data_IF_916437297837
#
_entry.id   IF_916437297837
#
_cell.length_a   1.000
_cell.length_b   1.000
_cell.length_c   1.000
_cell.angle_alpha   90.00
_cell.angle_beta   90.00
_cell.angle_gamma   90.00
#
_symmetry.space_group_name_H-M   'P 1'
#
loop_
_entity.id
_entity.type
_entity.pdbx_description
1 polymer ?
#
# COMPACT_ATOMS: atom_id res chain seq x y z
N UNK A 1 30.60 75.94 -11.96
CA UNK A 1 30.06 74.75 -12.76
C UNK A 1 30.44 73.62 -12.23
N UNK A 2 29.68 72.89 -10.90
CA UNK A 2 29.67 71.83 -10.39
C UNK A 2 28.52 70.85 -10.90
N UNK A 3 29.45 69.72 -11.79
CA UNK A 3 28.15 68.41 -12.19
C UNK A 3 28.34 67.65 -11.08
N UNK A 4 26.87 67.37 -10.46
CA UNK A 4 26.74 66.26 -9.53
C UNK A 4 26.48 64.74 -9.93
N UNK A 5 27.37 64.12 -9.99
CA UNK A 5 26.86 62.26 -10.32
C UNK A 5 25.94 61.92 -9.30
N UNK A 6 25.03 61.88 -9.70
CA UNK A 6 24.27 60.83 -9.32
C UNK A 6 24.22 59.54 -9.35
N UNK A 7 24.46 58.50 -8.16
CA UNK A 7 24.45 57.14 -8.40
C UNK A 7 22.83 55.92 -8.06
N UNK A 8 22.83 55.94 -8.91
CA UNK A 8 21.24 54.81 -8.98
C UNK A 8 22.27 53.70 -8.57
N UNK A 9 22.05 53.04 -6.84
CA UNK A 9 21.72 51.85 -6.39
C UNK A 9 20.91 51.35 -7.40
N UNK A 10 21.26 50.02 -8.12
CA UNK A 10 20.06 49.29 -8.67
C UNK A 10 20.14 47.62 -7.89
N UNK A 11 19.17 48.20 -5.94
CA UNK A 11 18.81 47.01 -5.46
C UNK A 11 18.40 45.95 -6.29
N UNK A 12 19.07 44.88 -6.61
CA UNK A 12 18.81 43.27 -7.59
C UNK A 12 17.91 42.61 -6.22
N UNK A 13 16.51 42.47 -6.21
CA UNK A 13 15.97 41.54 -5.70
C UNK A 13 16.39 40.29 -5.95
N UNK A 14 16.98 39.30 -5.35
CA UNK A 14 16.94 37.73 -5.27
C UNK A 14 15.57 37.48 -4.94
N UNK A 15 15.23 36.96 -5.76
CA UNK A 15 13.60 36.21 -5.70
C UNK A 15 14.15 34.24 -5.45
N UNK A 16 14.18 34.39 -3.85
CA UNK A 16 14.95 33.14 -3.81
C UNK A 16 14.09 32.07 -4.27
N UNK A 17 13.98 31.02 -5.05
CA UNK A 17 12.60 30.14 -5.65
C UNK A 17 12.98 29.47 -3.89
N UNK A 18 12.08 29.55 -2.99
CA UNK A 18 11.38 28.66 -1.82
C UNK A 18 11.47 27.32 -2.50
N UNK A 19 12.02 26.52 -2.20
CA UNK A 19 11.79 25.41 -2.93
C UNK A 19 10.54 24.74 -1.63
N UNK A 20 9.52 24.68 -1.90
CA UNK A 20 8.48 23.90 -0.90
C UNK A 20 8.74 22.33 -1.05
N UNK A 21 9.93 22.86 0.56
CA UNK A 21 9.54 21.20 0.99
C UNK A 21 7.68 20.14 1.28
N UNK A 22 8.09 19.55 1.06
CA UNK A 22 6.58 19.05 0.93
C UNK A 22 6.52 18.61 2.44
N UNK A 23 6.00 19.84 3.21
CA UNK A 23 5.44 19.76 4.68
C UNK A 23 5.01 18.61 4.97
N UNK A 24 6.17 18.08 6.27
CA UNK A 24 5.04 16.84 7.01
C UNK A 24 3.79 17.08 7.35
N UNK A 25 3.50 16.22 7.80
CA UNK A 25 2.14 15.77 8.42
C UNK A 25 2.64 16.77 9.86
N UNK A 26 2.18 17.79 10.78
CA UNK A 26 2.24 18.05 11.93
C UNK A 26 2.21 17.11 12.42
N UNK A 27 3.33 16.71 13.99
CA UNK A 27 3.23 16.05 14.94
C UNK A 27 2.72 16.64 15.82
N UNK A 28 1.54 15.91 16.59
CA UNK A 28 0.99 16.00 18.01
C UNK A 28 1.01 14.84 18.78
N UNK A 29 0.59 15.48 20.47
CA UNK A 29 0.37 14.53 21.35
C UNK A 29 -0.98 13.78 21.00
N UNK A 30 -0.68 12.71 21.42
CA UNK A 30 -2.42 11.75 21.21
C UNK A 30 -3.58 12.55 21.91
N UNK A 31 -2.76 12.98 23.05
CA UNK A 31 -4.04 13.51 24.13
C UNK A 31 -4.65 14.93 23.50
N UNK A 32 -3.55 16.00 22.69
CA UNK A 32 -4.00 17.21 22.42
C UNK A 32 -5.28 16.76 21.19
N UNK A 33 -4.75 15.76 20.70
CA UNK A 33 -5.89 15.19 19.84
C UNK A 33 -7.38 14.63 20.07
N UNK A 34 -7.46 14.59 21.09
CA UNK A 34 -8.26 14.21 21.91
C UNK A 34 -8.21 11.81 21.79
N UNK A 35 -7.18 11.66 21.82
CA UNK A 35 -7.07 10.11 22.16
C UNK A 35 -5.64 9.98 22.73
N UNK A 36 -6.04 9.23 23.78
CA UNK A 36 -5.05 8.59 24.58
C UNK A 36 -4.05 7.70 24.24
N UNK A 37 -2.91 8.24 24.84
CA UNK A 37 -1.91 7.42 24.60
C UNK A 37 -1.54 5.66 24.85
N UNK A 38 -2.21 5.35 26.50
CA UNK A 38 -2.86 3.83 26.09
C UNK A 38 -3.64 3.62 25.60
N UNK A 39 -4.45 4.00 24.70
CA UNK A 39 -5.46 3.36 24.07
C UNK A 39 -4.48 2.68 22.60
N UNK A 40 -3.61 3.37 22.05
CA UNK A 40 -2.52 3.17 20.84
C UNK A 40 -1.82 2.46 21.41
N UNK A 41 -0.87 2.60 22.94
CA UNK A 41 -0.42 1.12 23.57
C UNK A 41 -0.97 0.00 23.60
N UNK A 42 -2.26 -0.37 24.00
CA UNK A 42 -2.99 -1.64 24.13
C UNK A 42 -3.38 -1.79 22.55
N UNK A 43 -3.59 -1.15 21.46
CA UNK A 43 -3.86 -1.36 20.35
C UNK A 43 -2.25 -2.30 19.64
N UNK A 44 -0.93 -1.63 20.05
CA UNK A 44 -0.07 -2.25 19.56
C UNK A 44 0.45 -3.67 20.26
N UNK A 45 0.24 -3.57 21.96
CA UNK A 45 -0.07 -4.68 22.30
C UNK A 45 -0.50 -5.57 21.89
N UNK A 46 -1.82 -5.46 21.55
CA UNK A 46 -2.70 -6.69 20.89
C UNK A 46 -2.36 -6.95 19.64
N UNK A 47 -1.90 -6.02 18.63
CA UNK A 47 -1.41 -6.77 17.43
C UNK A 47 -0.30 -7.70 17.50
N UNK A 48 1.10 -7.05 18.51
CA UNK A 48 1.66 -8.06 19.35
C UNK A 48 1.39 -9.45 19.46
N UNK A 49 0.19 -9.74 20.33
CA UNK A 49 -0.45 -10.75 20.85
C UNK A 49 -0.77 -11.75 19.87
N UNK A 50 -1.64 -10.66 19.37
CA UNK A 50 -1.98 -11.34 18.05
C UNK A 50 -1.56 -12.09 17.11
N UNK A 51 -0.27 -11.83 16.61
CA UNK A 51 0.96 -12.11 16.25
C UNK A 51 1.87 -13.01 16.86
N UNK A 52 1.64 -13.28 18.36
CA UNK A 52 2.45 -14.14 18.59
C UNK A 52 1.85 -15.55 18.91
N UNK A 53 0.32 -15.52 19.21
CA UNK A 53 -0.53 -16.53 19.20
C UNK A 53 -1.11 -17.20 17.54
N UNK A 54 -0.48 -16.25 16.62
CA UNK A 54 -0.89 -16.50 15.28
C UNK A 54 -2.12 -16.47 14.73
N UNK A 55 -2.68 -15.38 15.49
CA UNK A 55 -4.50 -15.45 15.02
C UNK A 55 -4.36 -13.64 14.33
N UNK A 56 -3.45 -13.25 13.65
CA UNK A 56 -3.14 -12.51 12.67
C UNK A 56 -2.83 -12.93 11.49
N UNK A 57 -2.27 -14.47 11.84
CA UNK A 57 -1.33 -14.95 10.67
C UNK A 57 0.11 -14.49 9.70
N UNK A 58 0.58 -13.84 10.81
CA UNK A 58 1.50 -13.20 10.61
C UNK A 58 1.95 -11.70 11.29
N UNK A 59 2.58 -10.62 11.16
CA UNK A 59 2.45 -9.32 11.41
C UNK A 59 2.37 -8.16 10.64
N UNK A 60 2.47 -7.17 11.61
CA UNK A 60 2.29 -5.51 11.21
C UNK A 60 3.43 -5.39 11.13
N UNK A 61 4.01 -4.44 10.10
CA UNK A 61 5.49 -4.11 9.74
C UNK A 61 5.25 -2.85 10.25
N UNK A 62 4.29 -1.91 10.05
CA UNK A 62 4.79 -0.04 10.24
C UNK A 62 3.00 0.29 10.15
N UNK A 63 3.11 1.34 10.96
CA UNK A 63 2.09 2.07 11.41
C UNK A 63 2.02 3.68 11.53
N UNK A 64 1.02 4.48 10.84
CA UNK A 64 0.66 5.96 11.38
C UNK A 64 -0.72 5.86 11.23
N UNK A 65 -0.37 7.07 12.75
CA UNK A 65 -2.46 7.00 13.17
C UNK A 65 -2.03 8.67 12.95
N UNK A 66 -3.24 9.20 12.01
CA UNK A 66 -3.31 10.75 11.97
C UNK A 66 -4.72 11.35 12.86
N UNK A 67 -4.72 12.07 13.30
CA UNK A 67 -5.77 12.75 13.66
C UNK A 67 -5.82 14.14 13.54
N UNK A 68 -6.90 14.87 12.94
CA UNK A 68 -7.10 16.50 12.59
C UNK A 68 -6.06 16.67 11.85
N UNK A 69 -5.37 16.20 11.21
CA UNK A 69 -4.50 16.44 9.75
C UNK A 69 -2.91 16.48 11.01
N UNK A 70 -2.90 16.02 11.89
CA UNK A 70 -1.94 15.38 12.79
C UNK A 70 -1.24 14.09 13.26
N UNK A 71 0.04 14.08 12.66
CA UNK A 71 0.59 12.91 13.02
C UNK A 71 0.52 12.23 14.77
N UNK A 72 -0.85 11.55 15.38
CA UNK A 72 -0.37 11.08 16.78
C UNK A 72 0.86 10.06 17.28
N UNK A 73 0.75 9.10 16.59
CA UNK A 73 1.79 7.99 16.99
C UNK A 73 2.37 7.48 15.07
N UNK A 74 3.14 7.09 14.91
CA UNK A 74 3.93 6.24 14.36
C UNK A 74 5.18 5.13 14.59
N UNK A 75 5.19 4.03 14.52
CA UNK A 75 6.12 3.03 14.83
C UNK A 75 6.78 2.14 13.46
N UNK A 76 7.67 1.06 13.64
CA UNK A 76 7.78 0.01 12.67
C UNK A 76 8.58 -0.83 13.00
N UNK A 77 8.34 -2.09 12.97
CA UNK A 77 8.79 -3.51 13.71
C UNK A 77 10.08 -3.64 13.14
N UNK A 78 11.06 -3.40 13.26
CA UNK A 78 12.63 -4.02 13.13
C UNK A 78 12.54 -5.25 12.94
N UNK A 79 13.42 -5.49 11.90
CA UNK A 79 13.86 -5.32 10.78
C UNK A 79 13.41 -4.25 10.11
N UNK A 80 12.02 -4.41 9.72
CA UNK A 80 11.19 -2.78 8.66
C UNK A 80 11.52 -1.84 8.91
N UNK A 81 11.65 -1.45 7.88
CA UNK A 81 11.77 0.23 7.73
C UNK A 81 10.53 0.83 7.10
N UNK A 82 9.04 0.38 7.22
CA UNK A 82 8.39 1.15 6.69
C UNK A 82 7.84 2.40 6.72
N UNK A 83 8.30 3.51 7.64
CA UNK A 83 8.05 4.64 7.38
C UNK A 83 9.08 5.26 6.80
N UNK A 84 10.26 4.89 6.37
CA UNK A 84 11.28 5.82 4.93
C UNK A 84 11.39 4.39 3.99
N UNK A 85 11.27 3.08 3.99
CA UNK A 85 11.41 2.61 3.25
C UNK A 85 9.93 2.20 1.90
N UNK A 86 10.01 1.74 1.14
CA UNK A 86 9.14 1.48 0.16
C UNK A 86 8.47 0.24 0.67
N UNK A 87 7.04 -0.25 0.89
CA UNK A 87 6.47 -1.22 1.21
C UNK A 87 5.75 -1.73 0.10
N UNK A 88 5.66 -3.13 -0.48
CA UNK A 88 4.67 -3.52 -1.57
C UNK A 88 3.14 -3.26 -1.15
N UNK A 89 2.34 -2.40 -1.62
CA UNK A 89 0.58 -2.16 -1.45
C UNK A 89 0.02 -3.08 -2.14
N UNK A 90 0.22 -4.15 -2.92
CA UNK A 90 -0.65 -5.26 -3.42
C UNK A 90 -1.74 -4.01 -3.62
N UNK A 91 -3.28 -4.83 -3.59
CA UNK A 91 -4.42 -4.26 -4.40
C UNK A 91 -4.99 -2.81 -3.58
N UNK A 92 -4.22 -2.05 -2.81
CA UNK A 92 -4.15 -0.66 -2.06
C UNK A 92 -3.71 -0.30 -3.24
N UNK A 93 -2.57 -0.19 -4.00
CA UNK A 93 -2.60 0.44 -5.90
C UNK A 93 -3.69 0.85 -6.16
N UNK A 94 -4.76 0.00 -6.63
CA UNK A 94 -6.23 0.26 -7.37
C UNK A 94 -6.66 1.43 -6.63
N UNK A 95 -6.31 2.18 -5.81
CA UNK A 95 -7.24 3.26 -5.41
C UNK A 95 -6.32 4.59 -5.59
N UNK A 96 -4.87 4.51 -5.77
CA UNK A 96 -4.07 5.70 -6.42
C UNK A 96 -4.73 5.46 -8.01
N UNK A 97 -4.81 4.06 -8.79
CA UNK A 97 -5.23 4.04 -9.69
C UNK A 97 -6.42 4.77 -10.27
N UNK A 98 -7.43 4.68 -9.11
CA UNK A 98 -8.87 5.13 -9.50
C UNK A 98 -9.02 6.81 -9.19
N UNK A 99 -8.00 7.37 -8.33
CA UNK A 99 -7.34 8.41 -8.54
C UNK A 99 -6.95 9.32 -9.55
N UNK A 100 -6.11 8.88 -10.45
CA UNK A 100 -5.50 8.98 -11.54
C UNK A 100 -6.37 9.26 -12.50
N UNK A 101 -7.77 7.91 -12.84
CA UNK A 101 -8.87 8.40 -13.44
C UNK A 101 -9.56 9.37 -12.70
N UNK A 102 -9.61 10.00 -11.45
CA UNK A 102 -10.41 10.99 -10.92
C UNK A 102 -9.88 12.31 -11.43
N UNK A 103 -8.43 12.37 -11.24
CA UNK A 103 -8.29 13.65 -12.27
C UNK A 103 -8.28 13.92 -13.85
N UNK A 104 -8.34 12.74 -14.62
CA UNK A 104 -8.53 12.48 -16.07
C UNK A 104 -10.15 12.88 -15.96
N UNK A 105 -11.36 12.86 -15.01
CA UNK A 105 -12.83 13.36 -15.20
C UNK A 105 -12.42 14.53 -14.75
N UNK A 106 -11.73 14.88 -13.98
CA UNK A 106 -12.21 16.38 -13.58
C UNK A 106 -11.37 17.45 -14.64
N UNK A 107 -10.42 16.85 -15.75
CA UNK A 107 -9.64 17.80 -16.76
C UNK A 107 -10.90 17.41 -17.90
N UNK A 108 -12.11 16.64 -17.88
CA UNK A 108 -13.39 16.54 -18.79
C UNK A 108 -12.39 15.97 -19.88
N UNK A 109 -11.53 15.05 -19.35
CA UNK A 109 -10.40 14.19 -20.44
C UNK A 109 -11.38 12.75 -20.75
N UNK A 110 -12.01 12.21 -19.81
CA UNK A 110 -12.50 10.99 -19.16
C UNK A 110 -14.35 10.86 -18.96
N UNK A 111 -14.90 10.45 -19.90
CA UNK A 111 -16.41 10.56 -19.37
C UNK A 111 -16.76 8.62 -18.80
N UNK A 112 -17.62 8.93 -17.56
CA UNK A 112 -17.41 7.67 -16.85
C UNK A 112 -18.12 6.23 -17.54
N UNK A 113 -19.35 7.16 -18.46
CA UNK A 113 -19.61 6.56 -19.42
C UNK A 113 -19.53 6.00 -20.65
N UNK A 114 -18.42 6.16 -21.06
CA UNK A 114 -17.40 5.90 -22.25
C UNK A 114 -17.05 4.49 -21.81
N UNK A 115 -17.21 4.03 -23.29
CA UNK A 115 -16.73 2.43 -23.45
C UNK A 115 -15.33 2.29 -23.43
N UNK A 116 -15.24 1.42 -22.91
CA UNK A 116 -14.02 0.83 -22.61
C UNK A 116 -13.24 0.27 -23.77
N UNK A 117 -13.71 -0.25 -24.64
CA UNK A 117 -13.57 -0.51 -26.32
C UNK A 117 -12.88 0.61 -27.32
N UNK A 118 -12.97 1.66 -26.90
CA UNK A 118 -13.14 2.71 -27.59
C UNK A 118 -11.60 3.41 -27.54
N UNK A 119 -10.98 3.36 -26.43
CA UNK A 119 -9.69 3.48 -25.99
C UNK A 119 -8.48 2.42 -26.88
N UNK A 120 -9.24 1.11 -26.76
CA UNK A 120 -8.36 0.10 -27.34
C UNK A 120 -8.82 -0.29 -28.78
N UNK A 121 -8.99 0.35 -29.95
CA UNK A 121 -9.60 -0.21 -31.35
C UNK A 121 -8.57 -1.21 -31.95
N UNK A 122 -7.34 -1.51 -31.22
CA UNK A 122 -6.57 -2.32 -32.21
C UNK A 122 -6.56 -3.87 -31.13
N UNK A 123 -6.26 -3.71 -30.02
CA UNK A 123 -6.12 -4.49 -29.06
C UNK A 123 -7.26 -5.23 -28.72
N UNK A 124 -9.20 -4.54 -29.39
CA UNK A 124 -10.88 -5.48 -29.24
C UNK A 124 -10.52 -6.17 -30.48
N UNK A 125 -10.63 -7.47 -30.02
CA UNK A 125 -11.53 -8.60 -30.88
C UNK A 125 -12.12 -8.23 -31.93
N UNK A 126 -12.08 -8.24 -33.24
CA UNK A 126 -13.04 -8.13 -34.94
C UNK A 126 -14.39 -8.40 -34.63
N UNK A 127 -14.87 -9.12 -33.73
CA UNK A 127 -16.20 -9.14 -33.02
C UNK A 127 -16.20 -9.24 -31.77
N UNK A 128 -16.35 -8.23 -31.01
CA UNK A 128 -16.15 -8.24 -29.79
C UNK A 128 -18.13 -8.68 -29.54
N UNK A 129 -18.35 -9.39 -28.11
CA UNK A 129 -19.53 -9.73 -27.55
C UNK A 129 -20.14 -8.35 -27.34
N UNK A 130 -21.69 -8.61 -27.32
CA UNK A 130 -22.67 -7.49 -26.84
C UNK A 130 -22.04 -6.82 -25.50
N UNK A 131 -21.95 -7.71 -24.52
CA UNK A 131 -21.53 -7.36 -23.18
C UNK A 131 -20.67 -6.67 -23.30
N UNK A 132 -19.37 -6.42 -24.09
CA UNK A 132 -17.37 -6.48 -24.13
C UNK A 132 -17.72 -4.57 -24.86
N UNK A 133 -19.02 -4.98 -26.04
CA UNK A 133 -19.15 -3.46 -26.18
C UNK A 133 -20.01 -2.82 -25.39
N UNK A 134 -20.59 -3.33 -24.37
CA UNK A 134 -21.24 -2.45 -23.28
C UNK A 134 -20.83 -1.96 -22.04
N UNK A 135 -19.23 -2.71 -21.58
CA UNK A 135 -18.33 -1.93 -20.72
C UNK A 135 -18.15 -0.79 -20.87
N UNK A 136 -18.23 -0.23 -19.50
CA UNK A 136 -17.66 1.45 -19.69
C UNK A 136 -16.86 1.23 -18.42
N UNK A 137 -16.08 2.72 -18.20
CA UNK A 137 -14.98 3.10 -17.14
C UNK A 137 -15.38 3.02 -16.00
N UNK A 138 -16.89 3.08 -15.64
CA UNK A 138 -17.54 3.35 -14.29
C UNK A 138 -17.55 1.38 -14.20
N UNK A 139 -17.52 0.40 -14.75
CA UNK A 139 -18.00 -0.80 -14.65
C UNK A 139 -16.46 -1.37 -14.19
N UNK A 140 -16.01 -0.88 -14.96
CA UNK A 140 -14.07 -1.68 -14.18
C UNK A 140 -14.01 -0.70 -12.66
N UNK A 141 -14.42 0.94 -12.95
CA UNK A 141 -13.85 0.85 -11.43
C UNK A 141 -14.90 0.46 -10.37
N UNK A 142 -15.54 0.44 -10.40
CA UNK A 142 -16.79 -0.39 -9.58
C UNK A 142 -16.69 -2.38 -9.38
N UNK A 143 -15.89 -2.49 -10.28
CA UNK A 143 -15.33 -3.99 -10.12
C UNK A 143 -16.62 -4.64 -10.88
N UNK A 144 -17.75 -4.24 -11.26
CA UNK A 144 -18.80 -4.71 -12.26
C UNK A 144 -18.57 -5.04 -13.96
N UNK A 145 -17.04 -5.73 -13.80
CA UNK A 145 -16.81 -5.75 -15.64
C UNK A 145 -17.84 -6.81 -16.21
N UNK A 146 -18.51 -7.88 -15.01
CA UNK A 146 -19.60 -9.15 -15.61
C UNK A 146 -18.61 -10.47 -16.19
N UNK A 147 -17.40 -10.13 -15.94
CA UNK A 147 -16.37 -11.45 -16.02
C UNK A 147 -17.03 -12.36 -15.43
N UNK A 148 -16.96 -13.92 -15.40
CA UNK A 148 -17.29 -14.95 -14.38
C UNK A 148 -15.78 -15.48 -13.97
N UNK A 149 -15.02 -14.63 -14.61
CA UNK A 149 -13.38 -15.39 -15.06
C UNK A 149 -12.61 -14.18 -14.63
N UNK A 150 -12.24 -13.57 -13.04
CA UNK A 150 -11.34 -12.48 -13.25
C UNK A 150 -9.90 -12.77 -13.22
N UNK A 151 -9.38 -11.87 -13.73
CA UNK A 151 -7.60 -11.24 -13.80
C UNK A 151 -7.12 -12.48 -15.01
N UNK A 152 -7.97 -12.30 -16.53
CA UNK A 152 -7.07 -12.97 -17.10
C UNK A 152 -6.31 -12.55 -18.12
N UNK A 153 -5.55 -11.44 -17.66
CA UNK A 153 -3.85 -11.24 -17.84
C UNK A 153 -3.32 -11.80 -17.04
N UNK A 154 -3.53 -13.15 -16.60
CA UNK A 154 -3.05 -13.72 -15.65
C UNK A 154 -2.13 -15.41 -17.02
N UNK A 155 -3.27 -15.38 -17.68
CA UNK A 155 -2.97 -16.36 -18.55
C UNK A 155 -1.76 -16.18 -19.43
N UNK A 156 -1.58 -15.11 -19.69
CA UNK A 156 -0.79 -15.05 -20.88
C UNK A 156 0.47 -13.85 -20.24
N UNK A 157 1.02 -14.52 -19.14
CA UNK A 157 2.10 -13.68 -18.14
C UNK A 157 3.14 -12.72 -18.92
N UNK A 158 3.76 -13.28 -19.98
CA UNK A 158 4.61 -12.61 -21.25
C UNK A 158 3.93 -12.17 -22.13
N UNK A 159 2.69 -11.76 -22.15
CA UNK A 159 1.87 -11.01 -23.42
C UNK A 159 1.27 -9.56 -23.01
N UNK A 160 0.33 -9.50 -23.97
CA UNK A 160 -0.25 -8.13 -23.65
C UNK A 160 -1.49 -8.55 -23.05
N UNK A 161 -1.65 -7.79 -21.59
CA UNK A 161 -2.66 -7.49 -20.65
C UNK A 161 -3.51 -7.23 -20.88
N UNK A 162 -3.61 -5.98 -21.54
CA UNK A 162 -4.49 -5.34 -21.96
C UNK A 162 -5.47 -6.09 -23.07
N UNK A 163 -4.99 -6.73 -23.96
CA UNK A 163 -5.55 -7.93 -24.90
C UNK A 163 -6.19 -9.03 -24.14
N UNK A 164 -5.49 -9.39 -23.20
CA UNK A 164 -5.99 -10.54 -22.83
C UNK A 164 -7.48 -10.63 -21.84
N UNK A 165 -7.21 -9.05 -21.40
CA UNK A 165 -8.53 -8.84 -20.67
C UNK A 165 -9.60 -8.61 -21.41
N UNK A 166 -9.59 -7.88 -22.52
CA UNK A 166 -10.36 -7.69 -23.80
C UNK A 166 -10.87 -8.99 -24.40
N UNK A 167 -9.63 -9.58 -24.59
CA UNK A 167 -10.54 -11.35 -25.19
C UNK A 167 -11.29 -11.72 -24.02
N UNK A 168 -11.11 -11.78 -23.04
CA UNK A 168 -12.25 -12.31 -21.70
C UNK A 168 -13.57 -12.46 -22.18
N UNK A 169 -13.94 -13.79 -21.64
CA UNK A 169 -15.31 -13.37 -21.95
C UNK A 169 -16.31 -12.73 -20.96
N UNK A 170 -17.12 -12.14 -21.22
CA UNK A 170 -18.02 -10.91 -20.75
C UNK A 170 -19.33 -12.12 -20.44
N UNK A 171 -19.59 -12.61 -19.27
CA UNK A 171 -20.69 -13.45 -19.35
C UNK A 171 -22.31 -13.28 -18.59
N UNK A 172 -22.01 -11.63 -17.98
CA UNK A 172 -22.86 -11.12 -17.76
C UNK A 172 -23.12 -9.59 -18.27
N UNK A 173 -24.67 -9.11 -17.92
CA UNK A 173 -24.43 -7.74 -18.30
C UNK A 173 -23.38 -6.95 -17.39
N UNK A 174 -22.09 -5.93 -18.18
CA UNK A 174 -21.84 -5.33 -17.39
C UNK A 174 -22.65 -4.00 -16.27
N UNK A 175 -21.73 -4.00 -15.07
CA UNK A 175 -22.66 -3.05 -13.94
C UNK A 175 -23.41 -3.92 -13.28
N UNK A 176 -23.96 -5.20 -13.70
CA UNK A 176 -24.85 -5.91 -12.62
C UNK A 176 -24.63 -6.68 -11.67
N UNK A 177 -23.34 -7.03 -11.91
CA UNK A 177 -22.86 -8.12 -10.34
C UNK A 177 -20.95 -7.34 -10.34
N UNK A 178 -20.86 -7.11 -8.93
CA UNK A 178 -19.89 -7.48 -8.20
C UNK A 178 -18.88 -8.72 -8.62
N UNK A 179 -17.83 -8.51 -9.09
CA UNK A 179 -16.48 -9.39 -9.03
C UNK A 179 -15.56 -8.81 -9.02
N UNK A 180 -14.54 -9.36 -7.87
CA UNK A 180 -13.34 -8.51 -7.83
C UNK A 180 -12.27 -9.01 -8.85
N UNK A 181 -11.58 -8.18 -9.26
CA UNK A 181 -10.91 -8.20 -10.82
C UNK A 181 -9.89 -6.87 -11.01
N UNK A 182 -8.46 -7.83 -10.71
CA UNK A 182 -7.19 -6.53 -11.02
C UNK A 182 -6.73 -6.27 -12.28
N UNK A 183 -7.61 -7.31 -13.70
CA UNK A 183 -7.17 -7.26 -14.64
C UNK A 183 -8.12 -5.85 -14.80
N UNK A 184 -9.30 -5.66 -14.57
CA UNK A 184 -10.20 -4.11 -14.52
C UNK A 184 -9.35 -3.52 -14.40
N UNK A 185 -9.08 -3.12 -13.35
CA UNK A 185 -7.70 -1.85 -12.44
C UNK A 185 -6.77 -1.80 -13.87
N UNK A 186 -6.08 -2.65 -14.04
CA UNK A 186 -4.92 -2.75 -15.42
C UNK A 186 -5.87 -2.20 -16.46
N UNK A 187 -6.80 -2.02 -16.96
CA UNK A 187 -7.21 -1.47 -17.81
C UNK A 187 -7.56 -0.05 -17.90
N UNK A 188 -7.73 0.26 -16.84
CA UNK A 188 -7.77 1.72 -15.75
C UNK A 188 -6.56 2.45 -16.04
N UNK A 189 -5.32 1.58 -15.92
CA UNK A 189 -3.81 1.94 -15.93
C UNK A 189 -3.96 2.10 -16.85
N UNK A 190 -4.35 1.86 -18.07
CA UNK A 190 -4.08 1.66 -19.37
C UNK A 190 -4.74 2.68 -20.06
N UNK A 191 -5.62 2.88 -19.68
CA UNK A 191 -7.02 4.09 -20.12
C UNK A 191 -6.29 5.89 -19.78
N UNK A 192 -5.55 5.31 -18.38
CA UNK A 192 -4.66 6.88 -17.66
C UNK A 192 -3.58 7.16 -18.25
N UNK A 193 -2.84 6.07 -19.11
CA UNK A 193 -1.64 6.67 -19.31
C UNK A 193 -1.98 6.94 -21.19
N UNK A 194 -3.17 6.17 -21.49
CA UNK A 194 -3.66 6.89 -23.10
C UNK A 194 -4.05 7.74 -22.89
N UNK A 195 -4.36 8.23 -22.33
CA UNK A 195 -5.53 9.68 -22.00
C UNK A 195 -5.04 10.59 -21.64
N UNK A 196 -3.76 10.50 -20.80
CA UNK A 196 -2.90 11.69 -20.04
C UNK A 196 -1.78 11.72 -21.20
N UNK A 197 -1.07 10.88 -22.06
CA UNK A 197 -0.18 10.60 -22.58
C UNK A 197 1.16 10.24 -22.13
N UNK A 198 0.75 9.51 -20.93
CA UNK A 198 2.01 9.27 -19.50
C UNK A 198 2.29 8.39 -19.19
N UNK A 199 3.58 7.64 -18.89
CA UNK A 199 3.42 6.83 -17.53
C UNK A 199 2.66 6.88 -16.58
N UNK A 200 1.70 5.62 -15.78
CA UNK A 200 0.48 6.18 -14.76
C UNK A 200 1.56 6.57 -13.75
N UNK A 201 2.82 6.01 -13.43
CA UNK A 201 3.78 6.49 -12.34
C UNK A 201 4.22 8.11 -12.41
N UNK A 202 4.32 8.59 -13.55
CA UNK A 202 4.56 9.71 -14.12
C UNK A 202 3.77 10.87 -13.63
N UNK A 203 2.39 10.14 -14.42
CA UNK A 203 1.18 11.57 -14.26
C UNK A 203 0.57 11.36 -13.23
N UNK A 204 0.98 10.44 -11.94
CA UNK A 204 0.56 10.48 -10.39
C UNK A 204 1.57 11.27 -10.08
N UNK A 205 2.72 11.20 -9.81
CA UNK A 205 3.59 11.94 -10.18
C UNK A 205 3.73 13.42 -9.48
N UNK A 206 2.92 13.98 -10.74
CA UNK A 206 2.89 15.51 -10.94
C UNK A 206 1.89 15.52 -10.09
N UNK A 207 0.47 15.22 -10.29
CA UNK A 207 -0.49 15.30 -9.94
C UNK A 207 -1.04 15.29 -8.36
N UNK A 208 -0.55 14.59 -8.02
CA UNK A 208 -0.53 13.64 -6.44
C UNK A 208 0.85 13.72 -5.52
N UNK A 209 1.76 12.82 -6.15
CA UNK A 209 2.85 12.47 -5.36
C UNK A 209 3.89 13.94 -4.76
N UNK A 210 4.02 14.54 -5.79
CA UNK A 210 4.80 16.04 -5.74
C UNK A 210 4.48 16.84 -4.45
N UNK A 211 2.80 17.34 -4.89
CA UNK A 211 1.67 17.79 -4.31
C UNK A 211 1.48 17.36 -3.08
N UNK A 212 1.56 15.96 -2.67
CA UNK A 212 1.66 15.63 -1.19
C UNK A 212 2.86 15.60 -0.63
N UNK A 213 3.93 15.81 -1.24
CA UNK A 213 4.97 15.08 -0.77
C UNK A 213 5.87 13.97 -0.39
N UNK A 214 4.53 13.15 -1.40
CA UNK A 214 5.37 11.62 -1.71
C UNK A 214 6.57 11.48 -2.67
N UNK A 215 7.47 10.47 -1.63
CA UNK A 215 8.60 11.12 -2.45
C UNK A 215 9.47 9.32 -3.20
N UNK A 216 8.87 8.57 -2.30
CA UNK A 216 9.45 7.21 -2.71
C UNK A 216 8.08 5.95 -3.57
N UNK A 217 6.80 6.73 -4.00
CA UNK A 217 5.92 5.84 -4.55
C UNK A 217 6.64 5.36 -5.99
N UNK A 218 7.05 4.05 -6.08
CA UNK A 218 6.84 3.37 -7.75
C UNK A 218 6.11 2.06 -7.96
N UNK A 219 6.33 1.60 -9.09
CA UNK A 219 5.23 0.19 -9.76
C UNK A 219 6.54 -0.42 -10.53
N UNK A 220 5.94 -1.84 -10.56
CA UNK A 220 6.38 -3.01 -11.71
C UNK A 220 5.26 -2.72 -12.62
N UNK A 221 6.04 -3.12 -13.75
CA UNK A 221 4.71 -2.87 -14.95
C UNK A 221 4.32 -4.78 -15.48
N UNK A 222 3.61 -4.59 -16.27
CA UNK A 222 3.47 -5.86 -17.31
C UNK A 222 4.29 -5.81 -18.70
N UNK A 223 4.30 -6.62 -18.82
CA UNK A 223 5.59 -6.57 -20.49
C UNK A 223 5.24 -5.96 -21.20
N UNK A 224 4.23 -4.88 -21.65
CA UNK A 224 4.02 -3.78 -22.45
C UNK A 224 4.54 -2.87 -21.47
N UNK A 225 4.99 -2.84 -20.82
CA UNK A 225 5.57 -1.41 -19.92
C UNK A 225 4.60 -0.66 -19.72
N UNK A 226 3.51 -1.24 -19.46
CA UNK A 226 1.95 -0.42 -18.53
C UNK A 226 2.18 -0.34 -17.21
N UNK A 227 1.93 0.70 -16.05
CA UNK A 227 1.95 0.29 -14.65
C UNK A 227 0.98 -0.92 -13.91
N UNK A 228 1.40 -1.92 -13.34
CA UNK A 228 0.42 -2.52 -12.51
C UNK A 228 -0.11 -2.64 -11.56
N UNK A 229 -1.39 -0.99 -12.01
CA UNK A 229 -2.02 -0.26 -11.24
C UNK A 229 -2.76 -1.09 -10.28
N UNK A 230 -3.31 -2.55 -10.10
CA UNK A 230 -4.10 -3.20 -9.88
C UNK A 230 -3.13 -3.37 -8.49
N UNK A 231 -2.13 -3.48 -8.32
CA UNK A 231 -1.61 -4.20 -7.27
C UNK A 231 0.40 -4.04 -7.24
N UNK A 232 0.76 -3.43 -8.15
CA UNK A 232 2.55 -3.33 -7.81
C UNK A 232 3.17 -2.30 -7.89
N UNK A 233 2.40 -1.05 -6.74
CA UNK A 233 2.98 -0.01 -6.57
C UNK A 233 3.54 -0.81 -4.82
N UNK A 234 4.78 0.24 -4.86
CA UNK A 234 5.27 0.56 -3.66
C UNK A 234 5.19 1.94 -3.09
N UNK A 235 5.41 2.46 -1.83
CA UNK A 235 5.64 3.15 -1.19
C UNK A 235 5.46 3.29 0.21
N UNK A 236 5.90 4.10 1.29
CA UNK A 236 6.36 4.38 2.76
C UNK A 236 4.71 4.32 3.75
N UNK A 237 4.75 3.86 4.65
CA UNK A 237 3.57 3.81 5.47
C UNK A 237 2.95 5.94 5.55
N UNK A 238 3.98 6.62 5.99
CA UNK A 238 3.68 7.97 5.94
C UNK A 238 3.17 8.49 4.42
N UNK A 239 3.64 7.97 3.47
CA UNK A 239 3.18 8.25 2.13
C UNK A 239 1.50 7.80 1.54
N UNK A 240 0.96 6.79 2.66
CA UNK A 240 -0.13 6.10 2.47
C UNK A 240 -0.91 6.69 3.51
N UNK A 241 -0.39 6.99 4.22
CA UNK A 241 -1.04 7.98 5.35
C UNK A 241 -1.54 9.43 5.01
N UNK A 242 -0.45 10.06 4.25
CA UNK A 242 -0.46 11.43 3.17
C UNK A 242 -1.73 11.45 2.52
N UNK A 243 -2.08 10.18 1.69
CA UNK A 243 -3.03 9.84 0.71
C UNK A 243 -4.19 9.60 1.14
N UNK A 244 -4.25 8.77 2.59
CA UNK A 244 -5.23 9.06 3.43
C UNK A 244 -6.05 10.20 3.80
N UNK A 245 -5.24 11.28 4.40
CA UNK A 245 -5.40 12.22 4.74
C UNK A 245 -5.83 13.36 3.41
N UNK A 246 -5.11 13.37 2.77
CA UNK A 246 -5.80 13.83 1.06
C UNK A 246 -7.16 13.84 0.99
N UNK A 247 -7.65 11.93 0.86
CA UNK A 247 -9.12 11.57 0.82
C UNK A 247 -9.82 12.00 1.91
N UNK A 248 -9.56 12.29 3.22
CA UNK A 248 -10.35 12.60 3.85
C UNK A 248 -11.02 14.56 4.06
N UNK A 249 -9.55 14.94 3.37
CA UNK A 249 -9.80 16.37 2.89
C UNK A 249 -10.74 16.73 1.94
N UNK A 250 -11.07 15.78 1.42
CA UNK A 250 -11.85 15.26 -0.15
C UNK A 250 -11.28 16.07 -1.12
N UNK A 251 -9.79 15.66 -1.33
CA UNK A 251 -9.16 16.04 -2.34
C UNK A 251 -8.48 17.75 -2.25
N UNK A 252 -8.56 18.10 -0.65
CA UNK A 252 -7.85 19.61 -0.60
C UNK A 252 -6.56 18.61 -0.16
N UNK A 253 -5.37 19.73 -0.35
CA UNK A 253 -4.02 19.52 0.21
C UNK A 253 -3.24 20.90 0.24
N UNK A 254 -2.79 21.69 1.20
CA UNK A 254 -2.36 22.50 1.53
C UNK A 254 -2.93 24.08 0.83
N UNK A 255 -4.22 23.96 1.21
CA UNK A 255 -4.94 24.64 0.93
C UNK A 255 -5.90 24.78 -0.45
N UNK A 256 -5.24 24.41 -1.30
CA UNK A 256 -5.37 23.92 -2.97
C UNK A 256 -6.66 23.04 -2.98
N UNK A 257 -7.34 22.59 -3.84
CA UNK A 257 -8.16 21.54 -4.23
C UNK A 257 -7.72 20.90 -5.29
N UNK A 258 -6.80 19.35 -5.28
CA UNK A 258 -6.16 18.93 -6.52
C UNK A 258 -6.77 18.28 -6.84
N UNK A 259 -7.97 17.45 -6.47
CA UNK A 259 -8.77 16.37 -6.93
C UNK A 259 -10.67 16.77 -6.37
N UNK A 260 -11.01 16.99 -7.06
CA UNK A 260 -12.67 17.42 -7.24
C UNK A 260 -13.47 16.47 -5.83
N UNK A 261 -13.91 17.70 -5.52
CA UNK A 261 -14.47 17.21 -3.91
C UNK A 261 -15.77 15.44 -4.62
N UNK A 262 -16.15 16.10 -5.44
CA UNK A 262 -17.47 15.29 -5.97
C UNK A 262 -17.00 14.16 -6.52
N UNK A 263 -15.53 13.51 -7.14
CA UNK A 263 -14.55 12.53 -7.13
C UNK A 263 -14.72 11.91 -6.08
N UNK A 264 -14.23 12.30 -5.00
CA UNK A 264 -13.71 11.42 -3.71
C UNK A 264 -14.76 11.06 -3.28
N UNK A 265 -16.06 12.00 -2.64
CA UNK A 265 -17.23 11.40 -2.96
C UNK A 265 -17.98 10.49 -3.67
N UNK A 266 -17.77 10.30 -4.75
CA UNK A 266 -18.44 9.35 -5.54
C UNK A 266 -17.56 8.23 -5.53
N UNK A 267 -16.03 8.01 -5.52
CA UNK A 267 -15.11 6.98 -5.28
C UNK A 267 -15.24 6.69 -4.07
N UNK A 268 -15.72 6.63 -2.54
CA UNK A 268 -15.51 6.79 -1.33
C UNK A 268 -16.91 6.07 -1.21
N UNK A 269 -18.26 6.23 -1.49
CA UNK A 269 -18.94 6.24 -1.32
C UNK A 269 -19.56 4.48 -2.19
N UNK A 270 -20.60 4.22 -1.55
CA UNK A 270 -20.96 2.30 -1.54
C UNK A 270 -21.36 2.68 -3.25
N UNK A 271 -20.99 2.53 -4.51
CA UNK A 271 -21.54 2.10 -5.74
C UNK A 271 -21.98 0.98 -5.90
N UNK A 272 -21.74 0.12 -5.48
CA UNK A 272 -22.23 -1.42 -5.42
C UNK A 272 -22.11 -2.11 -4.26
N UNK A 273 -23.23 -3.29 -4.42
CA UNK A 273 -22.66 -4.55 -3.06
C UNK A 273 -22.04 -5.23 -3.49
N UNK A 274 -20.88 -5.64 -2.20
CA UNK A 274 -20.26 -6.41 -2.61
C UNK A 274 -20.69 -7.95 -1.79
N UNK A 275 -21.72 -7.85 -1.37
CA UNK A 275 -22.16 -8.90 -0.84
C UNK A 275 -22.03 -9.91 -1.45
N UNK A 276 -21.82 -11.21 -0.48
CA UNK A 276 -21.19 -12.67 -1.65
C UNK A 276 -19.54 -12.58 -2.14
N UNK A 277 -19.23 -11.92 -1.99
CA UNK A 277 -17.46 -12.50 -2.23
C UNK A 277 -16.84 -13.41 -1.83
N UNK A 278 -16.57 -14.25 -2.18
CA UNK A 278 -15.03 -15.22 -1.87
C UNK A 278 -13.78 -14.89 -2.29
N UNK A 279 -13.28 -14.09 -1.02
CA UNK A 279 -12.09 -13.22 -1.23
C UNK A 279 -10.88 -14.52 -0.44
N UNK A 280 -10.11 -14.86 -1.09
CA UNK A 280 -9.21 -15.86 -1.14
C UNK A 280 -9.85 -17.28 0.25
N UNK A 281 -10.91 -18.14 -0.56
CA UNK A 281 -11.17 -19.00 0.23
C UNK A 281 -12.04 -18.55 1.17
N UNK A 282 -12.55 -17.89 2.40
CA UNK A 282 -13.05 -17.36 3.32
C UNK A 282 -14.39 -16.91 2.63
N UNK A 283 -15.49 -17.68 3.74
CA UNK A 283 -17.02 -17.51 3.37
C UNK A 283 -16.75 -16.28 4.56
N UNK A 284 -17.26 -15.42 3.90
CA UNK A 284 -17.53 -13.89 4.44
C UNK A 284 -19.17 -13.81 5.56
N UNK A 285 -18.95 -13.68 6.35
CA UNK A 285 -20.09 -13.63 7.46
C UNK A 285 -20.86 -12.62 7.19
N UNK A 286 -21.97 -11.94 7.61
CA UNK A 286 -22.87 -10.83 7.88
C UNK A 286 -22.15 -9.32 7.92
N UNK A 287 -20.63 -9.57 9.03
CA UNK A 287 -20.09 -8.75 10.08
C UNK A 287 -19.18 -8.43 9.12
N UNK A 288 -18.51 -9.01 7.85
CA UNK A 288 -17.21 -8.72 7.21
C UNK A 288 -17.34 -7.36 6.53
N UNK A 289 -15.48 -6.33 7.08
CA UNK A 289 -15.72 -5.48 6.01
C UNK A 289 -15.87 -5.62 4.78
N UNK A 290 -15.68 -6.77 4.65
CA UNK A 290 -15.64 -6.74 2.61
C UNK A 290 -16.87 -6.82 2.11
N UNK A 291 -18.36 -6.96 3.18
CA UNK A 291 -19.77 -6.98 2.88
C UNK A 291 -19.95 -5.61 3.06
N UNK A 292 -19.45 -4.38 2.97
CA UNK A 292 -20.28 -3.00 3.31
C UNK A 292 -20.58 -2.13 2.06
N UNK A 293 -19.97 -3.09 1.07
CA UNK A 293 -20.52 -2.18 -0.25
C UNK A 293 -18.66 -1.83 -0.78
N UNK A 294 -18.73 -1.42 -2.19
CA UNK A 294 -17.33 -1.08 -2.73
C UNK A 294 -17.52 0.17 -3.75
N UNK A 295 -16.68 1.33 -3.51
CA UNK A 295 -17.22 2.48 -4.62
C UNK A 295 -16.34 2.36 -5.48
N UNK A 296 -15.43 3.56 -6.26
CA UNK A 296 -14.76 3.68 -7.48
C UNK A 296 -13.16 2.98 -6.88
N UNK A 297 -12.89 1.60 -6.51
CA UNK A 297 -11.50 1.07 -6.15
C UNK A 297 -11.42 1.27 -4.62
N UNK A 298 -12.52 1.29 -3.66
CA UNK A 298 -12.66 1.77 -2.22
C UNK A 298 -13.39 0.79 -1.67
N UNK A 299 -13.15 0.04 -0.90
CA UNK A 299 -13.60 -0.50 0.15
C UNK A 299 -14.27 0.60 0.96
N UNK A 300 -15.90 0.16 1.09
CA UNK A 300 -16.59 0.60 2.34
C UNK A 300 -16.26 -0.14 3.48
N UNK A 301 -16.71 -0.11 4.80
CA UNK A 301 -16.03 -0.11 6.34
C UNK A 301 -17.37 -0.52 6.79
N UNK A 302 -17.48 -1.23 7.99
CA UNK A 302 -18.42 -1.13 9.11
C UNK A 302 -18.22 0.35 9.95
N UNK A 303 -18.94 0.97 10.64
CA UNK A 303 -18.35 2.55 11.13
C UNK A 303 -18.49 3.34 10.65
N UNK A 304 -18.92 3.56 9.58
CA UNK A 304 -19.45 4.43 8.52
C UNK A 304 -17.46 5.11 7.99
N UNK A 305 -16.50 3.83 8.08
CA UNK A 305 -15.12 4.44 7.66
C UNK A 305 -15.67 4.15 5.59
N UNK A 306 -14.68 3.95 5.61
CA UNK A 306 -13.95 3.58 4.24
C UNK A 306 -12.21 2.98 4.15
N UNK A 307 -11.60 2.32 3.31
CA UNK A 307 -10.34 2.20 2.74
C UNK A 307 -9.92 1.58 1.70
N UNK A 308 -8.48 1.99 1.21
CA UNK A 308 -7.41 1.43 0.24
C UNK A 308 -7.28 0.19 0.94
N UNK A 309 -6.83 -1.04 0.12
CA UNK A 309 -6.98 -2.24 0.91
C UNK A 309 -5.91 -3.03 -0.01
N UNK A 310 -5.16 -3.67 0.22
CA UNK A 310 -3.72 -4.52 -0.23
C UNK A 310 -3.99 -6.08 0.81
N UNK A 311 -3.60 -6.77 -0.51
CA UNK A 311 -3.75 -8.71 0.45
C UNK A 311 -2.52 -7.98 1.61
N UNK A 312 -2.48 -9.20 2.74
CA UNK A 312 -1.86 -9.36 3.60
C UNK A 312 -1.55 -8.05 4.61
N UNK A 313 -2.74 -7.12 4.84
CA UNK A 313 -2.73 -6.17 5.96
C UNK A 313 -2.28 -4.52 5.12
N UNK A 314 -2.38 -4.24 3.95
CA UNK A 314 -1.67 -3.18 3.87
C UNK A 314 -3.24 -2.04 3.77
N UNK A 315 -2.87 -1.86 4.42
CA UNK A 315 -4.51 -0.91 4.45
C UNK A 315 -4.17 1.18 4.84
N UNK A 316 -5.15 1.50 4.51
CA UNK A 316 -5.02 3.13 4.72
C UNK A 316 -7.06 3.15 5.16
N UNK A 317 -7.14 3.04 6.58
CA UNK A 317 -8.27 3.61 6.65
C UNK A 317 -8.65 4.89 7.21
N UNK A 318 -9.72 5.35 6.43
CA UNK A 318 -10.12 6.64 6.76
C UNK A 318 -11.63 7.04 7.51
N UNK A 319 -11.41 7.86 8.56
CA UNK A 319 -13.07 7.72 9.31
C UNK A 319 -12.98 9.39 9.31
N UNK A 320 -14.25 9.44 8.10
CA UNK A 320 -14.57 10.71 8.25
C UNK A 320 -15.31 11.34 9.23
N UNK A 321 -16.04 10.61 10.64
CA UNK A 321 -16.66 11.31 11.26
C UNK A 321 -15.85 11.73 12.32
N UNK A 322 -14.70 10.90 12.46
CA UNK A 322 -13.39 11.31 13.60
C UNK A 322 -12.51 11.80 13.03
N UNK A 323 -12.57 12.30 12.40
CA UNK A 323 -11.47 13.34 11.57
C UNK A 323 -10.09 12.51 11.59
N UNK A 324 -10.00 11.26 11.42
CA UNK A 324 -8.67 10.24 11.24
C UNK A 324 -8.90 9.38 10.03
N UNK A 325 -7.18 9.15 11.09
CA UNK A 325 -6.51 8.27 9.96
C UNK A 325 -5.61 7.00 10.26
N UNK A 326 -6.26 5.60 9.72
CA UNK A 326 -4.92 4.44 10.33
C UNK A 326 -4.46 3.82 9.00
N UNK A 327 -3.05 3.81 9.28
CA UNK A 327 -2.03 3.25 8.35
C UNK A 327 -1.97 2.53 8.43
N UNK A 328 -1.64 1.18 7.97
CA UNK A 328 -0.70 0.25 8.21
C UNK A 328 -0.07 -0.57 7.19
N UNK A 329 1.30 -0.69 7.41
CA UNK A 329 1.75 -1.80 6.36
C UNK A 329 1.87 -2.77 7.03
N UNK A 330 1.57 -4.46 6.77
CA UNK A 330 1.70 -6.03 7.11
C UNK A 330 2.17 -6.63 6.76
N UNK A 331 2.42 -8.31 7.18
CA UNK A 331 2.46 -9.55 6.55
C UNK A 331 1.61 -10.36 7.58
N UNK A 332 0.20 -10.28 6.91
CA UNK A 332 -0.38 -11.06 8.17
C UNK A 332 -1.14 -11.92 7.14
N UNK A 333 -1.94 -12.97 7.27
CA UNK A 333 -2.93 -13.55 7.10
C UNK A 333 -4.94 -13.36 7.23
N UNK A 334 -5.24 -12.83 8.67
CA UNK A 334 -6.20 -12.65 8.85
C UNK A 334 -6.32 -10.37 8.84
N UNK A 335 -6.78 -10.49 7.78
CA UNK A 335 -7.08 -9.04 7.59
C UNK A 335 -8.70 -8.49 8.00
N UNK A 336 -8.93 -9.12 8.53
CA UNK A 336 -10.75 -9.08 9.20
C UNK A 336 -10.59 -8.95 10.18
N UNK A 337 -9.06 -10.07 10.94
CA UNK A 337 -8.76 -9.38 12.39
C UNK A 337 -7.94 -8.17 13.12
N UNK A 338 -7.27 -8.00 11.87
CA UNK A 338 -6.44 -6.54 11.78
C UNK A 338 -7.38 -5.58 12.22
N UNK A 339 -8.52 -5.26 11.36
CA UNK A 339 -9.50 -4.26 11.24
C UNK A 339 -10.13 -4.71 12.48
N UNK A 340 -10.25 -5.57 12.91
CA UNK A 340 -11.13 -5.78 14.57
C UNK A 340 -10.37 -5.27 15.38
N UNK A 341 -8.90 -5.51 15.61
CA UNK A 341 -8.23 -4.42 16.49
C UNK A 341 -8.49 -3.20 16.15
N UNK A 342 -8.28 -2.59 14.91
CA UNK A 342 -8.46 -1.01 14.96
C UNK A 342 -10.11 -0.73 15.61
N UNK A 343 -11.17 -1.35 15.07
CA UNK A 343 -12.18 -1.12 15.96
C UNK A 343 -12.48 -1.41 17.02
N UNK A 344 -12.03 -2.49 17.94
CA UNK A 344 -11.84 -2.53 19.75
C UNK A 344 -11.14 -1.64 20.23
N UNK A 345 -9.89 -1.34 19.49
CA UNK A 345 -8.93 -0.07 20.53
C UNK A 345 -8.68 1.37 20.07
N UNK A 346 -8.92 1.29 18.85
CA UNK A 346 -8.41 2.60 18.09
C UNK A 346 -9.98 3.69 18.06
N UNK A 347 -10.80 2.90 17.25
CA UNK A 347 -12.33 3.89 16.80
C UNK A 347 -12.65 4.40 18.15
N UNK A 348 -12.63 3.87 19.15
CA UNK A 348 -13.32 4.18 20.95
C UNK A 348 -12.57 5.41 21.13
N UNK A 349 -11.33 5.52 20.77
CA UNK A 349 -10.22 6.16 22.01
C UNK A 349 -10.46 7.76 20.82
N UNK A 350 -11.24 7.94 19.52
CA UNK A 350 -11.42 9.28 18.93
C UNK A 350 -11.96 9.80 19.83
N UNK A 351 -11.69 10.75 20.76
CA UNK A 351 -12.81 11.40 21.77
C UNK A 351 -13.30 12.91 21.01
N UNK A 352 -14.03 13.41 21.21
CA UNK A 352 -14.38 14.28 20.54
C UNK A 352 -14.31 15.87 21.09
N UNK A 353 -12.99 15.39 22.37
CA UNK A 353 -12.10 16.78 22.49
C UNK A 353 -10.76 16.46 22.92
N UNK A 354 -9.71 17.40 22.98
CA UNK A 354 -8.68 16.90 23.75
C UNK A 354 -9.02 15.93 24.99
N UNK A 355 -8.16 15.36 25.15
CA UNK A 355 -7.91 14.38 26.53
C UNK A 355 -6.93 14.81 27.82
N UNK A 356 -7.44 14.46 29.18
CA UNK A 356 -5.93 14.96 29.81
C UNK A 356 -4.98 14.66 28.89
N UNK A 357 -3.82 15.29 29.80
CA UNK A 357 -2.16 15.20 29.62
C UNK A 357 -2.54 13.85 30.38
N UNK A 358 -1.44 12.83 29.61
CA UNK A 358 -0.90 11.71 30.64
C UNK A 358 0.95 11.18 30.14
N UNK A 359 1.40 12.35 30.44
CA UNK A 359 2.86 12.35 30.48
C UNK A 359 3.27 11.07 30.52
N UNK A 360 3.21 10.15 31.42
CA UNK A 360 3.45 8.33 31.45
C UNK A 360 3.26 7.77 30.48
N UNK A 361 1.83 7.85 30.35
CA UNK A 361 1.83 7.04 29.41
C UNK A 361 1.73 7.18 27.77
N UNK A 362 2.23 8.72 27.65
CA UNK A 362 3.04 9.29 26.23
C UNK A 362 4.45 8.80 26.14
N UNK A 363 5.59 8.85 27.05
CA UNK A 363 6.41 8.54 27.22
C UNK A 363 6.73 7.00 27.07
N UNK A 364 5.66 6.03 28.06
CA UNK A 364 5.51 4.40 27.42
C UNK A 364 5.21 4.17 26.15
N UNK A 365 4.44 5.29 25.52
CA UNK A 365 3.71 4.69 24.32
C UNK A 365 5.22 5.43 22.89
N UNK A 366 5.98 6.17 23.07
CA UNK A 366 7.55 6.50 22.86
C UNK A 366 8.63 6.00 22.99
N UNK A 367 8.12 4.94 24.04
CA UNK A 367 8.94 4.23 24.14
C UNK A 367 9.17 2.72 23.53
N UNK A 368 7.60 2.30 23.55
CA UNK A 368 7.58 1.46 22.76
C UNK A 368 7.92 1.29 21.33
N UNK A 369 7.00 2.39 20.80
CA UNK A 369 7.41 2.56 19.31
C UNK A 369 8.64 2.47 18.91
N UNK A 370 9.63 3.20 19.45
CA UNK A 370 11.32 3.10 19.47
C UNK A 370 11.64 1.69 19.50
N UNK A 371 10.97 1.19 20.33
CA UNK A 371 11.87 -0.65 20.54
C UNK A 371 10.83 -1.82 19.93
N UNK A 372 10.10 -1.24 18.62
CA UNK A 372 9.31 -2.16 18.08
C UNK A 372 9.99 -2.91 17.33
N UNK A 373 10.01 -4.65 17.32
CA UNK A 373 10.54 -5.32 16.69
C UNK A 373 10.21 -6.51 16.17
N UNK A 374 9.80 -7.41 15.29
CA UNK A 374 9.50 -8.44 15.08
C UNK A 374 10.20 -9.71 15.84
N UNK A 375 9.04 -10.98 16.60
CA UNK A 375 9.67 -11.83 16.94
C UNK A 375 10.56 -12.66 15.74
N UNK A 376 11.94 -13.10 16.49
CA UNK A 376 12.41 -14.32 16.09
C UNK A 376 11.34 -15.84 16.20
N UNK A 377 11.04 -15.89 15.03
CA UNK A 377 9.41 -16.89 14.72
C UNK A 377 10.19 -18.15 14.75
N UNK A 378 9.51 -19.01 15.91
CA UNK A 378 9.51 -20.40 16.32
C UNK A 378 9.14 -21.36 15.36
N UNK A 379 8.07 -21.30 14.71
CA UNK A 379 7.10 -21.92 13.82
C UNK A 379 6.79 -21.69 12.69
N UNK A 380 7.40 -21.20 11.86
CA UNK A 380 7.58 -21.10 9.97
C UNK A 380 8.80 -22.23 9.62
N UNK A 381 8.10 -23.24 8.89
CA UNK A 381 9.31 -23.99 8.15
C UNK A 381 9.26 -23.86 6.63
N UNK A 382 10.31 -22.36 6.36
CA UNK A 382 9.94 -22.19 4.58
C UNK A 382 11.66 -21.92 4.72
N UNK A 383 12.34 -23.31 3.68
CA UNK A 383 13.16 -22.87 3.42
C UNK A 383 13.30 -21.99 1.80
N UNK A 384 14.07 -21.01 2.68
CA UNK A 384 14.35 -19.61 1.77
C UNK A 384 15.02 -20.11 0.59
N UNK A 385 14.24 -20.75 -0.55
CA UNK A 385 14.59 -21.05 -1.95
C UNK A 385 16.08 -22.33 -1.78
N UNK A 386 15.96 -22.97 -0.78
CA UNK A 386 16.67 -24.18 -0.65
C UNK A 386 18.04 -23.84 0.23
N UNK A 387 18.53 -22.89 0.55
CA UNK A 387 18.96 -22.61 1.63
C UNK A 387 19.42 -23.08 2.87
N UNK A 388 18.33 -24.37 2.91
CA UNK A 388 18.81 -25.07 4.37
C UNK A 388 20.23 -26.15 3.83
N UNK A 389 20.12 -26.47 2.29
CA UNK A 389 21.73 -26.61 1.82
C UNK A 389 22.52 -25.70 1.76
N UNK A 390 22.70 -24.95 2.16
CA UNK A 390 23.47 -23.69 1.99
C UNK A 390 24.67 -24.25 3.16
N UNK A 391 25.78 -23.84 2.34
CA UNK A 391 27.46 -23.95 3.40
C UNK A 391 27.61 -22.83 4.28
N UNK A 392 27.96 -23.28 5.23
CA UNK A 392 27.59 -22.07 6.39
C UNK A 392 28.77 -21.89 7.06
N UNK A 393 29.49 -20.73 7.25
CA UNK A 393 30.63 -20.06 7.34
C UNK A 393 30.47 -19.42 8.04
N UNK A 394 31.55 -19.42 9.96
CA UNK A 394 31.45 -17.73 10.25
C UNK A 394 31.67 -16.89 9.92
N UNK A 395 30.79 -15.93 10.85
CA UNK A 395 31.55 -14.37 10.22
C UNK A 395 31.92 -13.67 11.46
N UNK A 396 32.63 -12.67 11.58
CA UNK A 396 32.69 -11.66 12.49
C UNK A 396 31.65 -11.15 13.49
N UNK A 397 30.49 -11.36 12.65
CA UNK A 397 29.18 -10.97 12.89
C UNK A 397 28.34 -11.69 13.42
N UNK A 398 27.97 -12.98 12.80
CA UNK A 398 27.32 -14.09 12.83
C UNK A 398 27.81 -15.24 11.35
N UNK A 399 27.35 -15.52 10.58
CA UNK A 399 27.35 -16.49 9.45
C UNK A 399 27.31 -15.75 8.36
N UNK A 400 27.79 -16.39 7.22
CA UNK A 400 27.31 -16.38 5.88
C UNK A 400 26.83 -17.38 5.48
N UNK A 401 25.96 -17.82 4.49
CA UNK A 401 25.37 -18.94 3.80
C UNK A 401 26.04 -18.64 2.65
N UNK A 402 26.17 -19.78 1.85
CA UNK A 402 26.45 -20.14 0.38
C UNK A 402 26.12 -20.84 -0.10
N UNK A 403 25.37 -20.83 -1.09
CA UNK A 403 24.62 -21.27 -1.88
C UNK A 403 24.71 -21.24 -3.33
N UNK A 404 25.50 -21.94 -4.40
CA UNK A 404 25.70 -20.94 -5.15
C UNK A 404 26.51 -20.26 -5.70
N UNK A 405 26.06 -19.15 -6.64
CA UNK A 405 26.60 -17.68 -6.18
C UNK A 405 25.73 -16.76 -5.31
N UNK A 406 25.04 -17.46 -4.73
CA UNK A 406 24.25 -16.58 -4.22
C UNK A 406 24.73 -16.39 -2.47
N UNK A 407 24.55 -15.44 -1.74
CA UNK A 407 25.07 -15.40 -0.33
C UNK A 407 24.13 -14.85 0.85
N UNK A 408 23.91 -15.02 1.49
CA UNK A 408 23.17 -14.52 2.37
C UNK A 408 23.85 -14.58 3.93
N UNK A 409 24.04 -13.18 4.40
CA UNK A 409 24.64 -12.50 5.68
C UNK A 409 23.57 -13.03 6.69
N UNK A 410 23.87 -13.78 7.67
CA UNK A 410 23.04 -14.04 8.70
C UNK A 410 23.75 -13.38 10.23
N UNK A 411 23.16 -12.74 10.77
CA UNK A 411 23.53 -12.08 12.18
C UNK A 411 23.37 -13.07 13.47
N UNK A 412 24.15 -12.82 14.32
CA UNK A 412 23.93 -13.68 15.77
C UNK A 412 22.85 -12.62 16.57
N UNK A 413 22.06 -12.87 16.84
CA UNK A 413 20.91 -12.61 17.97
C UNK A 413 20.43 -11.07 17.65
N UNK A 414 21.05 -10.25 16.01
CA UNK A 414 20.79 -9.25 15.39
C UNK A 414 20.50 -9.61 14.08
N UNK A 415 19.54 -8.94 13.28
CA UNK A 415 19.53 -8.70 12.09
C UNK A 415 20.47 -8.70 11.27
N UNK A 416 21.16 -9.23 10.23
CA UNK A 416 21.74 -8.84 9.14
C UNK A 416 21.32 -8.64 8.19
N UNK A 417 21.66 -7.57 7.21
CA UNK A 417 20.88 -7.47 5.70
C UNK A 417 21.64 -7.75 4.54
N UNK A 418 20.97 -8.55 3.92
CA UNK A 418 21.62 -8.81 2.41
C UNK A 418 21.14 -7.65 1.25
N UNK A 419 21.61 -7.60 0.26
CA UNK A 419 20.89 -7.38 -0.77
C UNK A 419 20.78 -8.22 -2.08
N UNK A 420 19.72 -8.68 -3.07
CA UNK A 420 20.09 -9.74 -3.78
C UNK A 420 19.07 -8.78 -5.22
N UNK A 421 19.37 -9.09 -5.99
CA UNK A 421 18.98 -8.66 -7.23
C UNK A 421 18.47 -10.09 -8.04
N UNK A 422 16.75 -9.83 -8.04
CA UNK A 422 16.50 -11.08 -8.56
C UNK A 422 16.05 -10.91 -10.18
N UNK A 423 16.13 -9.87 -10.77
CA UNK A 423 16.55 -9.52 -12.34
C UNK A 423 16.91 -8.22 -12.70
N UNK A 424 17.34 -7.97 -14.05
CA UNK A 424 17.04 -6.86 -14.66
C UNK A 424 15.91 -5.79 -14.75
N UNK A 425 14.68 -5.84 -14.92
CA UNK A 425 13.47 -5.33 -15.44
C UNK A 425 12.96 -5.30 -13.76
N UNK A 426 11.81 -4.18 -14.01
CA UNK A 426 10.82 -4.01 -13.38
C UNK A 426 9.48 -4.58 -13.91
N UNK A 427 9.72 -5.71 -15.01
CA UNK A 427 8.59 -6.01 -15.13
C UNK A 427 7.60 -7.92 -14.31
N UNK A 428 6.61 -7.20 -13.98
CA UNK A 428 5.83 -8.30 -13.05
C UNK A 428 6.03 -9.92 -13.48
N UNK A 429 6.57 -10.45 -12.94
CA UNK A 429 6.21 -11.87 -12.95
C UNK A 429 5.29 -12.17 -11.70
N UNK A 430 3.82 -12.10 -11.71
CA UNK A 430 2.66 -12.19 -10.71
C UNK A 430 3.63 -12.49 -9.19
N UNK A 431 4.07 -11.50 -8.66
CA UNK A 431 4.43 -11.24 -7.30
C UNK A 431 5.86 -12.14 -6.37
N UNK A 432 6.59 -12.22 -7.79
CA UNK A 432 8.01 -12.92 -7.65
C UNK A 432 8.86 -11.96 -8.21
N UNK A 433 9.79 -11.07 -6.85
CA UNK A 433 10.74 -10.70 -6.80
C UNK A 433 11.49 -10.04 -8.34
N UNK A 434 11.13 -9.30 -8.48
CA UNK A 434 12.14 -8.30 -10.09
C UNK A 434 12.21 -7.49 -9.18
N UNK A 435 13.40 -6.75 -9.98
CA UNK A 435 14.54 -5.58 -9.11
C UNK A 435 15.44 -6.23 -7.88
N UNK A 436 15.87 -5.51 -7.20
CA UNK A 436 16.62 -5.67 -6.04
C UNK A 436 15.92 -5.32 -4.52
N UNK A 437 16.03 -6.65 -4.02
CA UNK A 437 15.46 -6.61 -2.67
C UNK A 437 16.14 -6.57 -1.66
N UNK A 438 16.14 -6.43 -0.26
CA UNK A 438 16.37 -6.62 0.96
C UNK A 438 16.39 -8.02 1.76
N UNK A 439 16.98 -8.64 1.99
CA UNK A 439 16.29 -9.65 2.87
C UNK A 439 17.22 -9.74 4.43
N UNK A 440 16.90 -9.80 5.58
CA UNK A 440 17.23 -9.73 6.66
C UNK A 440 17.09 -11.10 7.81
N UNK A 441 18.37 -11.41 8.02
CA UNK A 441 18.15 -12.84 8.52
C UNK A 441 18.97 -12.92 9.91
N UNK A 442 18.57 -13.93 10.89
CA UNK A 442 19.07 -13.94 11.99
C UNK A 442 19.34 -15.03 12.68
N UNK A 443 20.53 -15.33 13.18
CA UNK A 443 20.82 -16.91 13.40
C UNK A 443 21.25 -17.23 14.82
N UNK A 444 20.41 -18.65 14.87
CA UNK A 444 20.43 -18.98 16.84
C UNK A 444 20.96 -20.32 16.51
N UNK A 445 22.24 -20.79 17.33
CA UNK A 445 22.55 -21.66 17.05
C UNK A 445 22.20 -22.74 18.15
N UNK A 446 21.92 -24.38 17.88
CA UNK A 446 21.31 -25.43 18.20
C UNK A 446 21.91 -26.24 19.05
N UNK A 447 21.59 -26.76 19.53
CA UNK A 447 22.11 -28.38 20.63
C UNK A 447 23.34 -29.13 19.63
N UNK A 448 22.74 -29.64 18.82
CA UNK A 448 22.73 -30.14 18.05
C UNK A 448 24.01 -29.86 16.76
N UNK A 449 24.14 -28.82 17.03
CA UNK A 449 25.42 -27.79 16.02
C UNK A 449 24.73 -27.15 14.58
N UNK A 450 23.62 -27.57 14.48
CA UNK A 450 23.04 -26.96 13.30
C UNK A 450 22.70 -25.23 13.60
N UNK A 451 22.67 -24.46 12.52
CA UNK A 451 22.34 -22.75 12.77
C UNK A 451 20.63 -22.83 12.45
N UNK A 452 19.74 -22.55 13.33
CA UNK A 452 18.38 -22.25 13.13
C UNK A 452 18.01 -20.41 12.74
N UNK A 453 18.02 -20.18 11.29
CA UNK A 453 17.92 -18.97 10.92
C UNK A 453 16.32 -18.37 10.65
N UNK A 454 16.18 -17.12 10.72
CA UNK A 454 14.91 -16.49 10.82
C UNK A 454 15.49 -15.34 9.78
N UNK A 455 14.18 -15.19 8.54
CA UNK A 455 14.55 -14.74 7.10
C UNK A 455 13.24 -13.64 7.14
N UNK A 456 13.15 -12.39 6.65
CA UNK A 456 12.25 -11.71 6.08
C UNK A 456 12.94 -10.90 5.03
N UNK A 457 12.43 -10.92 3.80
CA UNK A 457 11.81 -9.77 2.67
C UNK A 457 11.39 -8.14 3.69
N UNK A 458 12.65 -7.08 3.14
CA UNK A 458 12.30 -6.01 3.64
C UNK A 458 10.69 -5.32 3.18
N UNK A 459 10.19 -4.84 3.00
CA UNK A 459 9.24 -4.26 2.15
C UNK A 459 8.40 -4.88 1.67
N UNK A 460 8.23 -6.28 1.93
CA UNK A 460 7.42 -7.15 1.44
C UNK A 460 7.08 -8.28 2.73
N UNK A 461 6.36 -9.17 2.31
CA UNK A 461 5.71 -9.98 3.10
C UNK A 461 6.22 -11.13 3.48
N UNK A 462 6.76 -11.92 2.53
CA UNK A 462 7.67 -13.12 2.99
C UNK A 462 8.73 -13.07 3.74
N UNK A 463 8.65 -14.33 4.85
CA UNK A 463 9.10 -14.31 6.18
C UNK A 463 9.36 -16.09 6.13
N UNK A 464 10.23 -16.35 6.73
CA UNK A 464 10.44 -17.58 7.52
C UNK A 464 11.31 -18.07 8.23
N UNK A 465 11.71 -19.34 8.27
CA UNK A 465 12.69 -20.02 9.11
C UNK A 465 13.17 -21.12 8.56
N UNK A 466 14.24 -21.29 8.68
CA UNK A 466 15.01 -22.98 8.22
C UNK A 466 16.27 -23.27 9.21
N UNK A 467 16.88 -24.39 8.96
CA UNK A 467 17.58 -24.99 9.49
C UNK A 467 19.09 -25.34 8.46
N UNK A 468 20.01 -25.20 9.01
CA UNK A 468 21.04 -25.53 8.43
C UNK A 468 22.27 -25.91 8.91
N UNK A 469 22.85 -27.58 8.50
CA UNK A 469 23.79 -28.11 9.34
C UNK A 469 25.38 -26.73 9.39
N UNK A 470 25.69 -27.06 10.24
CA UNK A 470 26.91 -26.10 10.60
C UNK A 470 28.44 -27.48 10.22
N UNK A 471 29.02 -27.35 9.53
CA UNK A 471 30.15 -27.99 9.14
C UNK A 471 31.23 -27.47 9.79
#
# INVERSE_FOLDING_TARGET
MKYAFAFVVAAAMACGACSLSAQDLPAATPESQGVSSKAILRWIEACEKDSATNRLGGYVHGFVILRHGRTIAEGTWAPQNTLEKPHMLYSHSKSFTSTAIGFLVDDGKIDLDRRVISFFPDETPENPSENLRQVRVRDLLTMNLGADRPDAERDDIAGDWVKAMLHNKIDREPGTVFKYDSGATHLLAAIAEKVSGKPLMEFLKERLFDPLGMTSPWSTVSPTGIACGGWGMNTTTRDIARFGQFLLQEGRWDGKQLLSREWVRLATARQTWSGGIVVQSQTIGSGSDWQQGYGFQFWRCRHGAYRADGAAGQLTVVFPEQDAVVSVHAGLGDMQRELDLIWTYLLPAFGPSAAAEDEEARAALRAKCASLALPLVDNAEDAFEGFDKAVCEPAPDGWVLTLGDRRLNVGNGKWAVTSWKFGDSNVEPLFINCGTHEIAAVGAPRADGSLSVTWQFLGGIRHGRFTVPRR
#
